data_IF_041541684825
#
_entry.id   IF_041541684825
#
_cell.length_a   1.000
_cell.length_b   1.000
_cell.length_c   1.000
_cell.angle_alpha   90.00
_cell.angle_beta   90.00
_cell.angle_gamma   90.00
#
_symmetry.space_group_name_H-M   'P 1'
#
loop_
_entity.id
_entity.type
_entity.pdbx_description
1 polymer ?
#
# COMPACT_ATOMS: atom_id res chain seq x y z
N UNK A 1 -11.25 -16.20 0.32
CA UNK A 1 -10.96 -15.40 1.63
C UNK A 1 -9.41 -15.78 2.11
N UNK A 2 -9.46 -17.11 1.77
CA UNK A 2 -8.01 -18.01 2.43
C UNK A 2 -6.44 -17.22 1.91
N UNK A 3 -7.11 -17.39 0.14
CA UNK A 3 -5.91 -16.83 -0.58
C UNK A 3 -5.05 -15.50 -0.10
N UNK A 4 -6.35 -14.22 -0.27
CA UNK A 4 -5.90 -13.22 0.20
C UNK A 4 -5.17 -13.21 1.99
N UNK A 5 -5.76 -14.38 2.44
CA UNK A 5 -4.75 -14.23 4.12
C UNK A 5 -3.63 -14.79 4.31
N UNK A 6 -3.56 -15.55 3.21
CA UNK A 6 -2.13 -16.42 2.93
C UNK A 6 -1.22 -15.31 2.31
N UNK A 7 -1.41 -14.58 1.56
CA UNK A 7 -0.49 -13.57 0.77
C UNK A 7 -0.21 -12.32 1.69
N UNK A 8 -1.25 -12.06 2.62
CA UNK A 8 -1.36 -10.99 3.58
C UNK A 8 0.09 -11.69 4.96
N UNK A 9 -0.53 -12.93 5.54
CA UNK A 9 0.87 -13.69 6.09
C UNK A 9 1.97 -13.77 5.52
N UNK A 10 2.33 -13.95 4.62
CA UNK A 10 3.72 -14.37 3.69
C UNK A 10 4.49 -12.64 3.50
N UNK A 11 3.55 -11.47 2.76
CA UNK A 11 4.26 -10.26 2.78
C UNK A 11 4.32 -10.01 4.52
N UNK A 12 3.49 -9.91 5.77
CA UNK A 12 4.33 -10.09 6.72
C UNK A 12 5.51 -10.89 7.32
N UNK A 13 5.60 -12.19 7.30
CA UNK A 13 6.68 -12.96 7.30
C UNK A 13 8.12 -12.76 6.37
N UNK A 14 7.57 -11.97 5.69
CA UNK A 14 8.99 -11.65 4.95
C UNK A 14 9.94 -9.95 5.35
N UNK A 15 8.38 -9.36 6.15
CA UNK A 15 8.84 -8.18 6.39
C UNK A 15 8.22 -7.98 8.34
N UNK A 16 8.82 -8.75 9.29
CA UNK A 16 8.35 -8.64 9.94
C UNK A 16 8.11 -7.39 11.27
N UNK A 17 8.88 -6.15 10.81
CA UNK A 17 8.54 -5.21 11.24
C UNK A 17 8.64 -4.18 10.84
N UNK A 18 7.44 -4.36 9.56
CA UNK A 18 7.27 -2.82 8.83
C UNK A 18 6.33 -3.55 8.60
N UNK A 19 5.40 -2.43 8.69
CA UNK A 19 3.65 -1.94 8.42
C UNK A 19 3.44 -1.10 7.08
N UNK A 20 2.71 -1.44 6.20
CA UNK A 20 1.96 -1.11 4.94
C UNK A 20 0.96 0.21 6.04
N UNK A 21 1.10 1.21 5.22
CA UNK A 21 -0.07 2.53 5.96
C UNK A 21 0.08 2.97 4.69
N UNK A 22 -1.82 3.31 4.68
CA UNK A 22 -2.37 3.84 3.42
C UNK A 22 -1.90 5.46 3.75
N UNK A 23 -0.91 5.99 2.51
CA UNK A 23 -0.71 7.36 2.87
C UNK A 23 -1.36 8.92 1.81
N UNK A 24 -2.37 8.16 1.20
CA UNK A 24 -3.50 8.97 0.49
C UNK A 24 -4.62 8.51 0.47
N UNK A 25 -5.64 9.08 -0.22
CA UNK A 25 -6.86 8.65 -0.71
C UNK A 25 -6.64 7.69 -1.59
N UNK A 26 -7.87 6.95 -1.59
CA UNK A 26 -7.98 5.89 -2.84
C UNK A 26 -9.04 7.09 -4.09
N UNK A 27 -7.69 6.40 -5.16
CA UNK A 27 -8.38 7.16 -6.46
C UNK A 27 -8.96 6.11 -7.37
N UNK A 28 -10.32 6.42 -7.68
CA UNK A 28 -11.35 4.88 -7.97
C UNK A 28 -12.21 5.57 -9.44
N UNK A 29 -11.83 4.94 -10.31
CA UNK A 29 -12.29 4.83 -12.05
C UNK A 29 -12.97 3.95 -12.33
N UNK A 30 -14.10 3.66 -12.45
CA UNK A 30 -15.08 2.75 -12.99
C UNK A 30 -14.56 1.48 -11.73
N UNK A 31 -14.28 0.58 -12.44
CA UNK A 31 -13.00 -0.72 -11.84
C UNK A 31 -12.07 -1.05 -11.05
N UNK A 32 -11.25 -0.23 -11.18
CA UNK A 32 -9.82 0.44 -11.22
C UNK A 32 -9.42 1.50 -10.13
N UNK A 33 -8.37 0.79 -9.56
CA UNK A 33 -8.24 1.84 -8.15
C UNK A 33 -6.88 1.89 -7.99
N UNK A 34 -6.17 2.74 -7.48
CA UNK A 34 -4.73 3.18 -7.00
C UNK A 34 -4.40 3.97 -5.24
N UNK A 35 -3.46 3.54 -5.01
CA UNK A 35 -3.18 4.45 -3.25
C UNK A 35 -2.00 4.16 -3.24
N UNK A 36 -1.57 5.09 -2.68
CA UNK A 36 0.06 5.65 -2.59
C UNK A 36 -0.04 4.52 -0.62
N UNK A 37 1.09 4.29 -0.54
CA UNK A 37 1.19 3.72 0.40
C UNK A 37 2.87 3.81 1.04
N UNK A 38 2.65 3.89 2.19
CA UNK A 38 3.99 4.26 3.44
C UNK A 38 4.87 2.83 3.71
N UNK A 39 5.94 1.89 3.71
CA UNK A 39 6.08 1.06 4.68
C UNK A 39 6.75 2.14 6.09
N UNK A 40 6.35 2.09 7.08
CA UNK A 40 6.56 2.47 8.58
C UNK A 40 7.31 1.27 9.59
N UNK A 41 8.39 1.58 10.20
CA UNK A 41 9.26 0.70 11.07
C UNK A 41 8.45 0.87 12.40
N UNK A 42 8.73 0.18 13.97
CA UNK A 42 8.24 -0.14 14.68
C UNK A 42 8.28 1.29 15.32
N UNK A 43 9.00 2.46 14.74
CA UNK A 43 8.66 3.80 15.43
C UNK A 43 7.48 4.45 14.28
N UNK A 44 6.91 3.92 13.40
CA UNK A 44 6.46 5.02 12.62
C UNK A 44 7.19 5.45 11.78
N UNK A 45 7.84 5.50 11.66
CA UNK A 45 8.93 6.18 11.01
C UNK A 45 9.41 5.53 9.35
N UNK A 46 8.73 6.41 8.45
CA UNK A 46 8.42 5.58 6.57
C UNK A 46 9.90 5.47 6.23
N UNK A 47 10.03 4.45 5.57
CA UNK A 47 11.05 3.61 5.25
C UNK A 47 11.21 3.54 4.08
N UNK A 48 10.26 3.37 3.28
CA UNK A 48 9.85 3.17 1.72
C UNK A 48 8.34 3.78 1.88
N UNK A 49 8.35 4.06 0.05
CA UNK A 49 6.99 4.50 -0.53
C UNK A 49 6.68 2.86 -1.21
N UNK A 50 5.08 2.62 -1.25
CA UNK A 50 4.46 2.07 -1.94
C UNK A 50 3.34 2.50 -3.27
N UNK A 51 3.41 1.96 -3.97
CA UNK A 51 2.43 2.45 -4.69
C UNK A 51 1.25 0.93 -5.02
N UNK A 52 -0.25 0.88 -5.01
CA UNK A 52 -0.90 -0.50 -5.32
C UNK A 52 -2.02 0.39 -6.03
N UNK A 53 -1.93 -0.86 -7.18
CA UNK A 53 -2.85 -0.48 -8.42
C UNK A 53 -3.68 -1.59 -8.37
N UNK A 54 -5.16 -1.85 -8.49
CA UNK A 54 -5.73 -2.42 -8.65
C UNK A 54 -7.07 -2.71 -9.68
N UNK A 55 -8.06 -3.63 -9.28
CA UNK A 55 -9.33 -3.83 -9.86
C UNK A 55 -10.33 -4.73 -9.18
N UNK A 56 -11.77 -3.98 -9.16
CA UNK A 56 -12.40 -4.51 -8.25
C UNK A 56 -13.40 -5.31 -9.29
N UNK A 57 -14.17 -6.11 -8.80
CA UNK A 57 -15.54 -6.47 -9.60
C UNK A 57 -16.54 -5.78 -9.51
N UNK A 58 -18.11 -5.80 -10.03
CA UNK A 58 -18.91 -5.43 -9.44
C UNK A 58 -19.64 -5.08 -8.14
N UNK A 59 -19.16 -6.00 -7.61
CA UNK A 59 -19.52 -6.30 -6.21
C UNK A 59 -18.82 -5.53 -5.26
N UNK A 60 -17.24 -4.52 -5.79
CA UNK A 60 -16.47 -3.92 -5.17
C UNK A 60 -15.19 -4.57 -4.49
N UNK A 61 -15.40 -5.99 -5.33
CA UNK A 61 -14.76 -7.08 -4.77
C UNK A 61 -13.10 -6.80 -5.46
N UNK A 62 -12.12 -6.90 -4.61
CA UNK A 62 -10.43 -6.71 -4.87
C UNK A 62 -10.26 -8.45 -5.59
N UNK A 63 -9.82 -8.07 -7.24
CA UNK A 63 -9.73 -9.05 -8.47
C UNK A 63 -8.77 -9.32 -8.55
N UNK A 64 -7.52 -7.91 -8.26
CA UNK A 64 -6.31 -7.47 -9.27
C UNK A 64 -5.48 -6.95 -8.09
N UNK A 65 -4.44 -6.74 -7.43
CA UNK A 65 -3.88 -6.21 -6.50
C UNK A 65 -2.53 -5.98 -7.15
N UNK A 66 -1.92 -5.47 -7.32
CA UNK A 66 -0.68 -5.05 -7.92
C UNK A 66 0.09 -3.82 -7.59
N UNK A 67 1.41 -4.77 -6.31
CA UNK A 67 1.75 -3.67 -5.42
C UNK A 67 3.53 -3.51 -5.46
N UNK A 68 3.45 -2.07 -5.80
CA UNK A 68 5.40 -1.56 -6.15
C UNK A 68 5.70 -0.92 -4.75
N UNK A 69 7.03 -1.75 -4.40
CA UNK A 69 7.52 -1.42 -3.25
C UNK A 69 8.87 -0.74 -3.78
N UNK A 70 9.23 0.07 -2.73
CA UNK A 70 10.95 0.25 -2.95
C UNK A 70 11.37 1.58 -3.10
N UNK A 71 10.40 2.44 -3.56
CA UNK A 71 10.72 3.76 -4.11
C UNK A 71 11.61 4.84 -2.67
N UNK A 72 12.13 6.04 -2.61
CA UNK A 72 12.42 6.40 -1.24
C UNK A 72 10.76 7.33 -1.22
N UNK A 73 10.54 7.35 0.00
CA UNK A 73 9.36 7.99 0.32
C UNK A 73 10.02 9.14 0.03
N UNK A 74 8.07 10.11 -0.66
CA UNK A 74 8.59 10.92 -1.16
C UNK A 74 8.80 12.46 0.32
N UNK A 75 10.24 13.15 0.38
CA UNK A 75 10.59 14.04 1.37
C UNK A 75 9.19 15.02 1.64
N UNK A 76 8.14 14.79 3.08
CA UNK A 76 7.11 15.77 2.79
C UNK A 76 8.30 16.95 2.93
N UNK A 77 7.20 18.06 1.68
CA UNK A 77 7.39 19.26 1.34
C UNK A 77 7.49 19.82 3.07
N UNK A 78 8.05 20.10 3.48
CA UNK A 78 8.78 21.11 4.21
C UNK A 78 7.81 22.72 3.79
N UNK A 79 7.09 23.05 4.57
CA UNK A 79 6.38 24.28 4.31
C UNK A 79 7.59 25.31 4.19
N UNK A 80 8.28 25.88 3.19
CA UNK A 80 8.90 26.77 3.15
C UNK A 80 8.70 27.89 4.29
N UNK A 81 9.33 28.80 5.32
CA UNK A 81 8.59 29.60 6.16
C UNK A 81 8.04 30.59 5.21
#
# INVERSE_FOLDING_TARGET
>A
HDALLALITEFQERRPHLRAVLSSDIDIQGHLFRYLGVLENERGEPVAGALDAGMCDADGRIQILLTFVGWAPPTPRTAAP
#
